data_IF_605035608972
#
_entry.id   IF_605035608972
#
_cell.length_a   1.000
_cell.length_b   1.000
_cell.length_c   1.000
_cell.angle_alpha   90.00
_cell.angle_beta   90.00
_cell.angle_gamma   90.00
#
_symmetry.space_group_name_H-M   'P 1'
#
loop_
_entity.id
_entity.type
_entity.pdbx_description
1 polymer ?
#
# COMPACT_ATOMS: atom_id res chain seq x y z
N UNK A 1 23.70 14.05 17.60
CA UNK A 1 22.37 13.72 17.70
C UNK A 1 21.97 14.38 16.08
N UNK A 2 21.13 13.15 15.23
CA UNK A 2 20.92 14.08 14.23
C UNK A 2 19.26 14.90 14.49
N UNK A 3 18.67 16.05 14.18
CA UNK A 3 17.66 16.88 14.39
C UNK A 3 16.80 15.98 13.59
N UNK A 4 15.32 16.03 15.19
CA UNK A 4 14.30 15.08 14.26
C UNK A 4 13.76 15.96 13.23
N UNK A 5 13.15 15.65 12.33
CA UNK A 5 12.18 16.60 10.97
C UNK A 5 11.29 16.98 11.82
N UNK A 6 10.44 16.03 12.36
CA UNK A 6 9.48 16.38 13.30
C UNK A 6 8.36 15.94 12.20
N UNK A 7 6.94 16.10 13.24
CA UNK A 7 5.63 15.41 12.73
C UNK A 7 5.21 16.00 11.15
N UNK A 8 4.93 17.80 11.43
CA UNK A 8 4.56 18.03 10.24
C UNK A 8 5.24 17.96 8.92
N UNK A 9 6.87 17.98 9.43
CA UNK A 9 7.20 17.43 7.64
C UNK A 9 6.95 15.74 7.58
N UNK A 10 6.56 14.79 8.30
CA UNK A 10 6.47 13.32 7.92
C UNK A 10 4.78 13.64 7.74
N UNK A 11 4.17 14.38 8.02
CA UNK A 11 2.61 14.61 7.50
C UNK A 11 2.61 14.81 6.05
N UNK A 12 3.64 15.73 5.52
CA UNK A 12 3.07 16.04 4.45
C UNK A 12 4.07 15.41 3.47
N UNK A 13 4.96 14.76 3.97
CA UNK A 13 6.07 13.37 2.90
C UNK A 13 5.06 12.52 2.84
N UNK A 14 4.32 12.08 3.80
CA UNK A 14 3.44 10.94 3.30
C UNK A 14 2.17 11.33 2.67
N UNK A 15 1.52 12.59 2.66
CA UNK A 15 0.54 13.15 1.35
C UNK A 15 1.24 12.96 0.16
N UNK A 16 2.32 13.48 -0.20
CA UNK A 16 3.08 13.26 -1.45
C UNK A 16 3.28 11.92 -2.02
N UNK A 17 2.96 10.77 -0.90
CA UNK A 17 3.64 9.60 -1.29
C UNK A 17 2.28 8.77 -1.14
N UNK A 18 1.31 9.01 -1.05
CA UNK A 18 0.13 8.46 -0.52
C UNK A 18 -0.15 8.39 -1.69
N UNK A 19 -0.65 8.95 -2.61
CA UNK A 19 -1.54 9.16 -4.32
C UNK A 19 -0.46 7.59 -5.11
N UNK A 20 0.45 7.55 -4.88
CA UNK A 20 1.26 6.88 -5.63
C UNK A 20 1.19 5.07 -4.90
N UNK A 21 0.89 4.99 -3.68
CA UNK A 21 0.34 3.64 -2.80
C UNK A 21 -1.37 3.39 -3.14
N UNK A 22 -1.96 4.50 -3.32
CA UNK A 22 -3.44 3.93 -3.53
C UNK A 22 -3.54 3.92 -5.11
N UNK A 23 -2.60 4.57 -5.95
CA UNK A 23 -2.38 3.97 -7.18
C UNK A 23 -2.40 2.41 -7.46
N UNK A 24 -0.98 1.56 -7.23
CA UNK A 24 -0.87 0.73 -6.74
C UNK A 24 -1.94 -0.38 -6.52
N UNK A 25 -2.70 0.02 -4.89
CA UNK A 25 -3.82 -0.85 -4.24
C UNK A 25 -4.79 -1.10 -5.66
N UNK A 26 -5.34 0.14 -6.34
CA UNK A 26 -5.89 0.28 -7.48
C UNK A 26 -5.53 -0.85 -8.58
N UNK A 27 -4.84 -0.66 -9.05
CA UNK A 27 -4.03 -2.02 -9.99
C UNK A 27 -4.17 -3.43 -9.14
N UNK A 28 -3.91 -3.14 -7.93
CA UNK A 28 -3.76 -4.61 -7.51
C UNK A 28 -5.60 -5.17 -7.33
N UNK A 29 -6.61 -4.58 -6.92
CA UNK A 29 -8.04 -4.48 -6.80
C UNK A 29 -8.33 -4.60 -8.50
N UNK A 30 -7.72 -4.19 -9.32
CA UNK A 30 -8.39 -4.51 -10.50
C UNK A 30 -9.38 -3.24 -10.61
N UNK A 31 -9.05 -2.39 -9.72
CA UNK A 31 -10.16 -1.21 -9.92
C UNK A 31 -9.43 0.26 -11.04
N UNK A 32 -8.49 -0.05 -11.39
CA UNK A 32 -8.06 0.76 -12.61
C UNK A 32 -8.61 0.96 -13.91
N UNK A 33 -9.39 2.10 -14.10
CA UNK A 33 -10.06 2.34 -15.57
C UNK A 33 -8.41 2.20 -16.31
N UNK A 34 -9.01 2.19 -17.65
CA UNK A 34 -8.35 2.00 -19.64
C UNK A 34 -7.66 3.26 -19.50
N UNK A 35 -6.54 3.70 -19.66
CA UNK A 35 -6.07 4.95 -20.00
C UNK A 35 -6.06 5.21 -21.68
N UNK A 36 -7.26 5.65 -21.99
CA UNK A 36 -7.06 6.00 -23.56
C UNK A 36 -6.03 6.41 -24.34
N UNK A 37 -5.67 6.83 -25.30
CA UNK A 37 -5.22 7.89 -26.53
C UNK A 37 -6.57 7.98 -27.03
N UNK A 38 -6.47 9.60 -26.87
CA UNK A 38 -7.94 9.83 -27.76
C UNK A 38 -7.98 9.56 -29.20
N UNK A 39 -8.67 9.09 -29.48
CA UNK A 39 -9.58 8.80 -30.54
C UNK A 39 -10.76 7.47 -30.74
N UNK A 40 -11.79 7.86 -31.68
CA UNK A 40 -12.31 6.65 -32.39
C UNK A 40 -12.88 5.60 -31.55
N UNK A 41 -12.82 5.33 -30.71
CA UNK A 41 -13.04 3.73 -29.89
C UNK A 41 -15.03 5.12 -29.53
N UNK A 42 -16.44 4.21 -30.12
CA UNK A 42 -17.36 4.92 -29.75
C UNK A 42 -18.07 4.67 -28.25
N UNK A 43 -18.18 5.77 -27.88
CA UNK A 43 -18.81 6.06 -26.40
C UNK A 43 -19.23 5.00 -25.94
N UNK A 44 -19.96 4.02 -27.00
CA UNK A 44 -21.07 2.45 -26.43
C UNK A 44 -20.20 1.73 -25.85
N UNK A 45 -18.76 1.43 -26.32
CA UNK A 45 -17.99 0.50 -26.34
C UNK A 45 -16.65 1.05 -24.38
N UNK A 46 -17.11 1.90 -24.32
CA UNK A 46 -16.05 2.55 -23.31
C UNK A 46 -16.52 2.12 -21.91
N UNK A 47 -17.84 1.05 -21.71
CA UNK A 47 -18.38 1.17 -20.49
C UNK A 47 -17.87 -0.85 -20.26
N UNK A 48 -17.73 -1.15 -21.63
CA UNK A 48 -17.48 -3.16 -21.57
C UNK A 48 -16.02 -2.43 -21.03
N UNK A 49 -15.90 -3.00 -19.13
CA UNK A 49 -15.21 -3.26 -18.46
C UNK A 49 -14.47 -4.28 -18.20
N UNK A 50 -13.15 -4.69 -18.93
CA UNK A 50 -12.52 -5.64 -19.27
C UNK A 50 -11.28 -5.47 -18.03
N UNK A 51 -11.59 -6.33 -17.20
CA UNK A 51 -10.23 -6.50 -16.26
C UNK A 51 -8.97 -7.20 -16.37
N UNK A 52 -7.86 -6.79 -15.95
CA UNK A 52 -6.90 -7.61 -15.88
C UNK A 52 -6.08 -8.00 -14.74
N UNK A 53 -6.21 -9.15 -13.94
CA UNK A 53 -5.71 -9.17 -12.80
C UNK A 53 -3.95 -9.74 -12.57
N UNK A 54 -3.27 -8.90 -13.95
CA UNK A 54 -1.99 -9.48 -13.73
C UNK A 54 -0.97 -8.68 -12.88
N UNK A 55 -1.33 -7.16 -12.14
CA UNK A 55 -1.08 -6.42 -10.79
C UNK A 55 -1.29 -7.14 -9.79
N UNK A 56 -2.34 -8.46 -9.39
CA UNK A 56 -2.87 -9.00 -8.48
C UNK A 56 -2.27 -10.37 -8.24
N UNK A 57 -2.20 -10.48 -9.85
CA UNK A 57 -1.24 -12.01 -9.60
C UNK A 57 0.03 -11.92 -9.77
N UNK A 58 1.02 -10.53 -9.89
CA UNK A 58 2.11 -10.56 -10.19
C UNK A 58 2.30 -10.75 -7.86
N UNK A 59 1.87 -10.35 -7.49
CA UNK A 59 1.93 -9.91 -6.20
C UNK A 59 1.52 -11.53 -4.75
N UNK A 60 0.47 -12.05 -5.54
CA UNK A 60 -0.22 -13.13 -4.77
C UNK A 60 0.86 -14.10 -5.21
N UNK A 61 1.00 -14.30 -6.02
CA UNK A 61 2.11 -15.25 -6.45
C UNK A 61 3.53 -15.20 -5.84
N UNK A 62 3.68 -14.08 -4.72
CA UNK A 62 4.98 -13.98 -4.21
C UNK A 62 4.39 -14.10 -2.62
N UNK A 63 3.49 -13.86 -2.38
CA UNK A 63 2.06 -13.63 -1.40
C UNK A 63 2.33 -14.81 -1.00
N UNK A 64 1.64 -16.00 -1.20
CA UNK A 64 1.45 -17.00 -1.31
C UNK A 64 2.62 -18.51 -0.87
N UNK A 65 3.59 -17.99 -1.06
CA UNK A 65 4.80 -18.43 -0.99
C UNK A 65 5.35 -18.26 0.73
N UNK A 66 5.47 -16.95 0.64
CA UNK A 66 5.52 -16.37 2.29
C UNK A 66 4.86 -17.25 3.28
N UNK A 67 5.52 -17.71 4.08
CA UNK A 67 4.98 -18.06 4.99
C UNK A 67 6.11 -17.32 7.08
N UNK A 68 5.33 -16.94 7.92
CA UNK A 68 5.73 -16.80 8.57
C UNK A 68 6.09 -17.91 9.55
N UNK A 69 7.10 -18.31 10.69
CA UNK A 69 7.29 -19.76 10.78
C UNK A 69 6.90 -19.63 12.66
N UNK A 70 8.07 -18.89 12.87
CA UNK A 70 8.38 -18.23 14.60
C UNK A 70 9.69 -17.43 14.64
N UNK A 71 9.50 -17.15 16.08
CA UNK A 71 10.59 -16.66 16.19
C UNK A 71 11.51 -17.67 17.21
N UNK A 72 13.20 -17.20 16.54
CA UNK A 72 14.02 -18.41 17.12
C UNK A 72 14.76 -17.05 18.30
N UNK A 73 15.54 -18.07 19.46
CA UNK A 73 15.73 -16.82 20.60
C UNK A 73 14.54 -16.62 21.33
N UNK A 74 13.65 -16.72 21.66
CA UNK A 74 12.36 -16.37 22.05
C UNK A 74 12.76 -16.17 23.98
N UNK A 75 13.46 -15.01 23.80
CA UNK A 75 13.63 -14.80 25.70
C UNK A 75 12.70 -14.25 26.85
N UNK A 76 11.74 -13.71 25.36
CA UNK A 76 10.60 -12.82 25.79
C UNK A 76 8.97 -13.16 25.90
N UNK A 77 9.22 -14.56 25.50
CA UNK A 77 7.83 -15.34 25.50
C UNK A 77 7.17 -14.78 23.61
N UNK A 78 8.01 -14.48 22.75
CA UNK A 78 7.46 -13.74 21.69
C UNK A 78 6.74 -14.49 20.93
N UNK A 79 6.38 -15.59 20.69
CA UNK A 79 5.80 -16.48 20.28
C UNK A 79 4.16 -16.32 20.68
N UNK A 80 4.36 -16.33 21.96
CA UNK A 80 3.13 -16.33 22.53
C UNK A 80 2.32 -15.17 22.39
N UNK A 81 3.19 -13.77 22.77
CA UNK A 81 2.88 -12.49 22.17
C UNK A 81 2.25 -12.00 20.59
N UNK A 82 2.81 -12.84 19.95
CA UNK A 82 3.15 -12.43 18.31
C UNK A 82 0.90 -13.66 18.30
N UNK A 83 0.85 -14.89 18.50
CA UNK A 83 -0.21 -15.68 19.23
C UNK A 83 -1.25 -14.74 18.85
N UNK A 84 -1.25 -13.96 20.43
CA UNK A 84 -2.19 -13.19 21.00
C UNK A 84 -2.77 -11.85 20.11
N UNK A 85 -1.86 -11.66 19.08
CA UNK A 85 -2.11 -10.13 17.87
C UNK A 85 -2.26 -10.85 16.48
N UNK A 86 -2.97 -12.45 16.79
CA UNK A 86 -3.77 -12.97 15.19
C UNK A 86 -2.35 -13.48 14.35
N UNK A 87 -1.35 -14.07 15.17
CA UNK A 87 -0.17 -14.50 14.42
C UNK A 87 0.03 -15.06 13.24
N UNK A 88 -0.94 -15.77 12.75
CA UNK A 88 -1.40 -16.35 11.62
C UNK A 88 -1.88 -15.02 10.13
N UNK A 89 -2.36 -14.20 10.74
CA UNK A 89 -3.32 -12.87 9.63
C UNK A 89 -2.10 -11.43 9.47
N UNK A 90 -1.18 -11.44 10.77
CA UNK A 90 -0.72 -10.25 11.10
C UNK A 90 0.63 -10.46 9.60
N UNK A 91 1.58 -11.32 9.70
CA UNK A 91 2.15 -11.37 8.82
C UNK A 91 1.91 -11.37 7.49
N UNK A 92 0.99 -12.11 7.38
CA UNK A 92 0.09 -12.35 5.87
C UNK A 92 -0.18 -10.88 5.01
N UNK A 93 -1.18 -9.98 6.14
CA UNK A 93 -1.31 -8.95 6.16
C UNK A 93 -0.10 -7.44 5.96
N UNK A 94 1.55 -7.77 6.88
CA UNK A 94 2.38 -7.08 6.79
C UNK A 94 2.89 -7.31 5.32
N UNK A 95 3.58 -8.74 5.02
CA UNK A 95 4.03 -9.10 3.61
C UNK A 95 3.36 -8.61 2.65
N UNK A 96 1.92 -9.00 2.20
CA UNK A 96 1.40 -8.33 0.85
C UNK A 96 0.82 -6.90 1.46
N UNK A 97 0.95 -5.98 2.13
CA UNK A 97 1.34 -4.79 2.35
C UNK A 97 2.32 -4.18 1.58
N UNK A 98 3.54 -4.43 2.16
CA UNK A 98 4.81 -4.19 1.77
C UNK A 98 5.22 -4.59 0.34
N UNK A 99 4.66 -5.69 -0.12
CA UNK A 99 4.63 -6.19 -1.59
C UNK A 99 3.87 -5.12 -2.77
N UNK A 100 2.52 -4.75 -2.34
CA UNK A 100 1.76 -3.43 -2.79
C UNK A 100 2.37 -2.29 -2.62
N UNK A 101 2.32 -1.87 -1.67
CA UNK A 101 3.13 -0.35 -1.04
C UNK A 101 4.22 -0.51 -1.63
N UNK A 102 5.79 -0.98 -1.49
CA UNK A 102 7.05 -0.88 -0.94
C UNK A 102 6.94 -1.28 0.31
N UNK A 103 6.39 -0.56 1.70
CA UNK A 103 6.78 -0.66 3.00
C UNK A 103 5.54 -0.98 3.50
N UNK A 104 5.33 -1.53 4.44
CA UNK A 104 4.38 -1.40 5.45
C UNK A 104 5.15 -1.32 6.82
N UNK A 105 4.23 -0.88 8.26
CA UNK A 105 4.87 -0.60 9.33
C UNK A 105 3.81 -0.90 10.34
N UNK A 106 4.35 -1.91 11.45
CA UNK A 106 4.27 -2.62 12.69
C UNK A 106 4.09 -1.99 14.26
N UNK A 107 3.11 -1.14 14.40
CA UNK A 107 3.12 -0.51 15.16
C UNK A 107 2.59 -1.26 16.60
N UNK A 108 3.70 -1.11 17.58
CA UNK A 108 3.23 -1.50 18.75
C UNK A 108 3.24 -0.78 19.76
N UNK A 109 1.62 -1.03 20.38
CA UNK A 109 0.83 -0.34 21.63
C UNK A 109 0.95 -1.46 22.82
N UNK A 110 0.45 -0.95 24.25
CA UNK A 110 -0.09 -1.46 24.77
C UNK A 110 -1.53 -1.69 25.09
N UNK A 111 -1.94 -2.52 25.72
CA UNK A 111 -3.44 -2.73 26.05
C UNK A 111 -3.41 -2.38 27.36
N UNK A 112 -4.95 -2.35 28.27
CA UNK A 112 -5.63 -1.90 29.54
C UNK A 112 -4.45 -2.69 30.87
N UNK A 113 -4.25 -4.24 30.13
CA UNK A 113 -3.78 -5.05 31.18
C UNK A 113 -2.15 -4.93 30.72
N UNK A 114 -1.54 -4.37 29.96
CA UNK A 114 0.03 -4.55 30.24
C UNK A 114 0.34 -5.08 29.02
N UNK A 115 -0.77 -5.92 28.08
CA UNK A 115 -0.03 -6.67 27.09
C UNK A 115 0.15 -5.57 25.60
N UNK A 116 1.43 -6.22 25.19
CA UNK A 116 1.76 -6.14 23.75
C UNK A 116 0.39 -5.89 22.47
N UNK A 117 0.70 -5.23 22.06
CA UNK A 117 -0.63 -5.23 20.31
C UNK A 117 -0.04 -4.61 19.61
N UNK A 118 0.02 -5.26 18.56
CA UNK A 118 0.75 -5.61 16.98
C UNK A 118 -0.65 -5.12 16.12
N UNK A 119 -0.26 -3.92 15.53
CA UNK A 119 -0.90 -3.59 14.61
C UNK A 119 -0.43 -2.89 12.95
N UNK A 120 -0.84 -3.34 11.72
CA UNK A 120 -0.30 -3.54 10.80
C UNK A 120 -0.55 -2.23 9.96
N UNK A 121 0.06 -1.35 9.72
CA UNK A 121 -0.42 -0.02 9.41
C UNK A 121 0.13 0.15 7.45
N UNK A 122 -0.29 -0.15 6.68
CA UNK A 122 0.36 0.26 5.32
C UNK A 122 0.79 1.40 5.17
N UNK A 123 1.88 1.20 3.84
CA UNK A 123 2.73 2.27 3.56
C UNK A 123 1.94 3.77 2.83
N UNK A 124 0.85 3.88 2.79
CA UNK A 124 0.08 5.01 2.48
C UNK A 124 -0.89 5.60 3.65
N UNK A 125 -0.60 4.99 5.15
CA UNK A 125 -0.57 5.73 6.48
C UNK A 125 0.11 5.56 7.00
N UNK A 126 1.39 5.04 6.92
CA UNK A 126 2.66 5.34 7.55
C UNK A 126 3.89 5.46 6.92
N UNK A 127 4.83 6.51 7.48
CA UNK A 127 6.10 7.22 7.22
C UNK A 127 7.04 7.51 8.17
N UNK A 128 8.52 7.24 7.68
CA UNK A 128 9.52 7.84 8.89
C UNK A 128 10.63 8.29 8.39
N UNK A 129 11.63 8.46 9.36
CA UNK A 129 13.01 8.60 8.84
C UNK A 129 14.01 7.38 9.49
N UNK A 130 14.63 6.81 8.64
CA UNK A 130 15.26 4.98 8.35
C UNK A 130 16.45 6.14 8.34
N UNK A 131 17.41 5.30 10.16
CA UNK A 131 18.48 5.14 9.93
C UNK A 131 19.29 4.62 9.20
N UNK A 132 20.40 4.78 7.80
CA UNK A 132 20.90 3.97 7.19
C UNK A 132 21.36 2.24 7.57
N UNK A 133 22.27 2.86 9.06
CA UNK A 133 22.94 1.91 9.63
C UNK A 133 22.24 1.05 10.33
N UNK A 134 21.24 1.00 10.93
CA UNK A 134 20.86 0.00 11.72
C UNK A 134 19.05 -0.55 10.74
N UNK A 135 18.53 0.71 9.88
CA UNK A 135 17.42 -0.12 9.56
C UNK A 135 16.26 0.44 9.63
N UNK A 136 16.05 0.84 11.47
CA UNK A 136 15.36 0.88 12.20
C UNK A 136 14.72 2.34 11.70
N UNK A 137 13.64 3.16 12.28
CA UNK A 137 12.94 4.45 12.62
C UNK A 137 13.80 5.19 13.41
N UNK A 138 14.51 6.47 13.40
CA UNK A 138 15.06 7.49 14.09
C UNK A 138 13.63 8.26 14.23
N UNK A 139 12.44 8.64 13.18
CA UNK A 139 10.97 8.62 14.04
C UNK A 139 10.31 8.36 12.80
N UNK A 140 9.24 8.04 13.67
CA UNK A 140 8.08 7.76 12.50
C UNK A 140 6.85 8.13 12.62
N UNK A 141 5.92 8.39 11.74
CA UNK A 141 4.63 9.08 11.86
C UNK A 141 3.69 7.65 10.99
N UNK A 142 2.24 8.29 11.87
CA UNK A 142 1.27 7.13 11.03
C UNK A 142 0.23 7.79 11.48
N UNK A 143 -0.97 7.33 10.75
CA UNK A 143 -2.60 7.79 10.54
C UNK A 143 -3.30 6.36 11.30
N UNK A 144 -3.21 6.73 12.35
CA UNK A 144 -4.15 5.50 13.37
C UNK A 144 -5.67 5.78 12.97
N UNK A 145 -6.18 6.92 12.46
CA UNK A 145 -7.83 6.50 12.32
C UNK A 145 -8.41 7.42 10.92
N UNK A 146 -8.92 7.74 10.42
CA UNK A 146 -9.80 8.89 9.61
C UNK A 146 -10.99 8.77 9.88
N UNK A 147 -12.15 9.79 9.71
CA UNK A 147 -13.52 9.80 9.26
C UNK A 147 -14.00 9.79 8.10
N UNK A 148 -15.40 9.22 8.48
CA UNK A 148 -16.26 9.00 6.82
C UNK A 148 -15.89 9.39 5.81
N UNK A 149 -15.30 10.76 5.92
CA UNK A 149 -14.41 11.47 4.66
C UNK A 149 -13.19 11.05 3.51
N UNK A 150 -12.61 10.23 4.84
CA UNK A 150 -11.34 9.70 4.79
C UNK A 150 -10.37 10.84 4.78
N UNK A 151 -10.72 11.34 5.51
CA UNK A 151 -9.93 13.16 6.40
C UNK A 151 -8.99 12.18 7.47
N UNK A 152 -7.74 12.48 8.20
CA UNK A 152 -7.43 11.82 9.31
C UNK A 152 -8.16 12.39 10.59
N UNK A 153 -8.32 11.88 11.25
CA UNK A 153 -9.18 11.96 12.23
C UNK A 153 -7.86 11.83 13.14
N UNK A 154 -6.98 10.69 14.03
CA UNK A 154 -6.29 10.65 14.33
C UNK A 154 -5.07 10.33 14.00
N UNK A 155 -3.79 10.68 14.48
CA UNK A 155 -2.19 10.48 13.44
C UNK A 155 -1.44 10.66 15.21
N UNK A 156 -0.43 9.40 14.91
CA UNK A 156 0.63 9.21 16.09
C UNK A 156 2.10 9.52 15.21
N UNK A 157 2.76 10.42 16.27
CA UNK A 157 4.09 10.75 15.77
C UNK A 157 5.05 10.08 16.91
N UNK A 158 5.71 9.26 16.39
CA UNK A 158 7.01 8.55 17.37
C UNK A 158 8.52 8.32 17.15
N UNK A 159 8.99 8.38 18.47
CA UNK A 159 9.95 8.96 19.16
C UNK A 159 10.69 7.96 19.67
N UNK A 160 11.96 7.62 20.19
CA UNK A 160 12.50 7.20 21.04
C UNK A 160 11.93 7.46 22.16
N UNK A 161 11.61 6.26 23.27
CA UNK A 161 10.70 6.51 24.14
C UNK A 161 9.64 7.50 24.55
N UNK A 162 8.99 7.66 23.52
CA UNK A 162 7.75 8.31 23.10
C UNK A 162 6.66 8.25 22.08
N UNK A 163 4.88 7.86 22.16
CA UNK A 163 4.73 8.62 20.95
C UNK A 163 3.41 9.40 21.51
N UNK A 164 3.37 10.04 20.23
CA UNK A 164 2.11 11.43 20.58
C UNK A 164 0.96 11.34 19.81
N UNK A 165 0.53 11.70 20.31
CA UNK A 165 -0.80 10.96 19.65
C UNK A 165 -1.53 12.32 19.35
N UNK A 166 -2.11 12.99 17.97
CA UNK A 166 -3.07 14.14 17.87
C UNK A 166 -4.33 13.74 17.37
N UNK A 167 -5.07 14.50 17.65
CA UNK A 167 -6.55 14.53 17.01
C UNK A 167 -6.62 16.06 16.00
N UNK A 168 -6.72 16.20 14.41
CA UNK A 168 -6.06 17.18 14.17
C UNK A 168 -4.46 17.86 14.25
N UNK A 169 -4.61 19.47 14.95
CA UNK A 169 -3.18 19.77 15.17
C UNK A 169 -3.31 19.78 16.59
N UNK A 170 -4.34 19.18 17.56
CA UNK A 170 -4.14 19.47 18.81
C UNK A 170 -3.62 18.06 19.48
N UNK A 171 -2.85 18.28 20.59
CA UNK A 171 -2.06 16.87 21.68
C UNK A 171 -3.29 16.05 22.20
N UNK A 172 -3.83 14.75 21.88
CA UNK A 172 -4.41 14.24 22.96
C UNK A 172 -3.52 13.40 23.71
N UNK A 173 -2.90 12.64 23.46
CA UNK A 173 -2.00 11.76 24.48
C UNK A 173 -0.61 11.49 24.40
N UNK A 174 0.09 11.41 25.30
CA UNK A 174 1.64 11.18 25.48
C UNK A 174 1.61 9.76 25.98
N UNK A 175 2.22 8.98 25.00
CA UNK A 175 2.41 7.31 25.93
C UNK A 175 4.06 7.31 25.74
N UNK A 176 4.45 7.70 27.34
CA UNK A 176 5.88 7.37 27.64
C UNK A 176 5.94 5.98 27.49
N UNK A 177 7.61 5.40 26.88
CA UNK A 177 7.86 4.37 26.95
C UNK A 177 9.59 4.66 27.31
N UNK A 178 9.83 3.01 27.34
CA UNK A 178 11.57 2.91 27.58
C UNK A 178 12.48 2.29 26.26
N UNK A 179 11.35 2.27 25.06
CA UNK A 179 12.22 1.90 24.01
C UNK A 179 13.49 2.71 23.28
N UNK A 180 14.33 1.90 23.10
CA UNK A 180 15.46 2.67 22.34
C UNK A 180 15.15 3.40 21.18
N UNK A 181 14.03 3.09 20.26
CA UNK A 181 13.90 3.08 19.17
C UNK A 181 11.99 3.13 19.04
N UNK A 182 11.87 4.14 18.38
CA UNK A 182 10.45 4.55 17.83
C UNK A 182 9.35 3.17 17.69
N UNK A 183 8.73 2.92 18.35
CA UNK A 183 7.56 1.62 18.02
C UNK A 183 6.41 1.75 17.31
N UNK A 184 7.21 2.22 16.49
CA UNK A 184 6.50 1.90 14.54
C UNK A 184 7.64 1.00 14.29
N UNK A 185 7.86 0.02 13.49
CA UNK A 185 8.71 -0.89 12.69
C UNK A 185 8.30 -0.88 11.47
N UNK A 186 9.48 -0.74 10.53
CA UNK A 186 9.17 -0.97 9.05
C UNK A 186 9.67 -2.35 8.76
N UNK A 187 8.27 -2.99 7.74
CA UNK A 187 8.68 -4.05 7.29
C UNK A 187 8.54 -4.12 5.75
N UNK A 188 9.78 -3.64 4.86
CA UNK A 188 9.84 -2.93 3.40
C UNK A 188 10.67 -4.19 2.46
N UNK A 189 10.17 -4.44 1.27
CA UNK A 189 10.04 -5.29 0.26
C UNK A 189 11.04 -4.27 -0.79
N UNK A 190 12.50 -5.18 -0.92
CA UNK A 190 13.11 -5.15 -1.30
C UNK A 190 14.06 -3.53 -1.73
N UNK A 191 14.64 -3.33 -0.18
CA UNK A 191 15.50 -1.92 -0.33
C UNK A 191 16.99 -1.87 -0.51
N UNK A 192 17.27 -0.85 -1.40
CA UNK A 192 18.37 -0.08 -1.94
C UNK A 192 18.76 1.11 -1.16
N UNK A 193 19.56 1.36 -1.74
CA UNK A 193 20.72 2.41 -0.99
C UNK A 193 20.31 3.78 -1.18
N UNK A 194 19.50 3.67 -2.69
CA UNK A 194 18.37 5.24 -3.26
C UNK A 194 16.63 5.00 -2.01
N UNK A 195 16.72 3.77 -2.29
CA UNK A 195 15.00 4.11 -1.76
C UNK A 195 15.19 2.85 -0.31
N UNK A 196 15.82 3.58 0.82
CA UNK A 196 15.43 2.27 1.87
C UNK A 196 14.04 2.43 2.13
N UNK A 197 12.79 2.81 1.94
CA UNK A 197 11.65 2.42 2.20
C UNK A 197 11.52 1.27 0.80
N UNK A 198 12.20 0.42 0.26
CA UNK A 198 11.75 -0.62 -0.97
C UNK A 198 11.44 0.06 -2.49
N UNK A 199 10.83 -0.99 -3.23
CA UNK A 199 9.92 -1.09 -4.22
C UNK A 199 8.98 -1.76 -4.08
N UNK A 200 8.14 -1.59 -4.87
CA UNK A 200 6.65 -2.09 -4.92
C UNK A 200 6.68 -3.16 -6.01
N UNK A 201 6.04 -4.20 -5.83
CA UNK A 201 6.11 -5.31 -6.56
C UNK A 201 5.44 -4.75 -7.74
N UNK A 202 4.46 -3.99 -7.83
CA UNK A 202 3.33 -3.36 -9.19
C UNK A 202 4.28 -1.99 -9.55
N UNK A 203 5.48 -2.36 -10.13
CA UNK A 203 6.41 -1.30 -10.96
C UNK A 203 5.64 -0.94 -11.91
N UNK A 204 6.37 0.77 -12.75
CA UNK A 204 5.27 1.42 -13.81
C UNK A 204 5.70 0.16 -14.86
N UNK A 205 6.22 -0.73 -15.27
CA UNK A 205 6.53 -1.52 -16.01
C UNK A 205 5.36 -2.36 -16.33
N UNK A 206 5.11 -3.28 -14.88
CA UNK A 206 3.75 -3.74 -14.90
C UNK A 206 2.79 -3.01 -15.20
N UNK A 207 2.59 -1.94 -14.58
CA UNK A 207 0.92 -1.23 -14.71
C UNK A 207 0.62 -0.42 -16.62
N UNK A 208 1.99 -0.60 -16.69
CA UNK A 208 2.18 0.31 -18.59
C UNK A 208 2.05 -1.24 -18.99
N UNK A 209 2.52 -1.94 -19.25
CA UNK A 209 2.54 -3.52 -19.83
C UNK A 209 0.52 -3.77 -19.42
N UNK A 210 0.32 -4.20 -18.62
CA UNK A 210 -1.50 -4.21 -18.25
C UNK A 210 -2.27 -3.33 -18.95
N UNK A 211 -1.97 -1.70 -18.91
CA UNK A 211 -2.59 -1.09 -19.57
C UNK A 211 -2.76 -1.02 -21.39
N UNK A 212 -1.26 -1.74 -21.81
CA UNK A 212 -1.19 -1.95 -23.31
C UNK A 212 -2.19 -3.12 -23.44
N UNK A 213 -2.31 -4.31 -22.80
CA UNK A 213 -2.91 -5.29 -23.16
C UNK A 213 -4.33 -5.38 -22.94
N UNK A 214 -5.00 -4.26 -21.87
CA UNK A 214 -6.14 -3.98 -21.57
C UNK A 214 -7.06 -3.45 -23.20
N UNK A 215 -6.03 -2.14 -23.79
CA UNK A 215 -6.51 -1.42 -24.83
C UNK A 215 -6.17 -2.40 -26.18
N UNK A 216 -5.65 -3.63 -25.98
CA UNK A 216 -5.51 -4.60 -26.82
C UNK A 216 -6.64 -5.54 -27.15
N UNK A 217 -6.88 -6.12 -25.85
CA UNK A 217 -8.45 -6.81 -25.65
C UNK A 217 -9.71 -5.93 -26.26
N UNK A 218 -9.57 -4.47 -25.61
CA UNK A 218 -10.80 -3.91 -26.18
C UNK A 218 -11.01 -3.49 -27.56
N UNK A 219 -9.91 -3.36 -28.41
CA UNK A 219 -9.88 -3.31 -29.97
C UNK A 219 -10.22 -4.44 -30.44
N UNK A 220 -9.57 -6.00 -29.77
CA UNK A 220 -10.16 -6.91 -30.74
C UNK A 220 -11.32 -7.38 -30.05
N UNK A 221 -12.03 -6.65 -28.69
CA UNK A 221 -13.69 -6.76 -28.90
C UNK A 221 -14.14 -5.87 -29.63
N UNK A 222 -14.30 -5.15 -29.62
CA UNK A 222 -14.74 -3.73 -31.17
C UNK A 222 -14.39 -4.48 -32.33
N UNK A 223 -13.27 -4.80 -32.93
CA UNK A 223 -13.49 -5.16 -34.00
C UNK A 223 -13.88 -6.49 -34.33
N UNK A 224 -14.06 -7.61 -33.37
CA UNK A 224 -14.93 -8.99 -33.35
C UNK A 224 -16.17 -8.67 -33.83
N UNK A 225 -16.85 -7.21 -33.12
CA UNK A 225 -18.49 -6.70 -32.89
C UNK A 225 -18.27 -6.53 -34.46
N UNK A 226 -17.68 -5.82 -35.07
CA UNK A 226 -17.92 -4.93 -36.18
C UNK A 226 -17.75 -6.07 -37.66
N UNK A 227 -16.43 -7.20 -37.04
CA UNK A 227 -16.61 -8.50 -38.40
C UNK A 227 -17.79 -9.33 -38.34
N UNK A 228 -18.57 -9.70 -36.84
CA UNK A 228 -19.05 -10.86 -36.81
C UNK A 228 -20.66 -10.35 -37.20
N UNK A 229 -20.54 -8.99 -37.46
CA UNK A 229 -21.90 -8.50 -37.87
C UNK A 229 -21.40 -7.18 -38.96
N UNK A 230 -21.06 -8.04 -40.34
CA UNK A 230 -21.12 -7.03 -41.45
C UNK A 230 -22.09 -6.22 -41.97
N UNK A 231 -22.39 -5.27 -42.09
CA UNK A 231 -23.68 -4.17 -42.45
C UNK A 231 -23.00 -4.43 -43.86
N UNK A 232 -23.88 -5.40 -44.55
CA UNK A 232 -24.20 -5.26 -45.98
C UNK A 232 -24.97 -3.87 -46.42
N UNK A 233 -24.46 -2.88 -47.09
CA UNK A 233 -24.69 -1.84 -48.07
C UNK A 233 -24.83 -2.00 -49.54
N UNK A 234 -25.59 -2.05 -50.30
CA UNK A 234 -26.04 -1.98 -51.55
C UNK A 234 -25.52 -0.82 -52.25
N UNK A 235 -24.38 -0.12 -53.27
CA UNK A 235 -24.27 0.88 -53.57
C UNK A 235 -24.66 1.05 -54.85
N UNK A 236 -25.41 1.93 -55.41
CA UNK A 236 -25.71 2.22 -57.23
C UNK A 236 -27.14 1.47 -57.65
N UNK A 237 -27.96 1.46 -56.64
CA UNK A 237 -29.18 1.04 -57.46
C UNK A 237 -30.04 2.26 -57.78
N UNK A 238 -29.88 3.04 -59.03
CA UNK A 238 -30.24 3.32 -59.99
C UNK A 238 -31.49 2.98 -60.25
N UNK A 239 -32.70 3.66 -60.36
CA UNK A 239 -33.56 3.27 -60.91
C UNK A 239 -33.58 3.86 -62.26
#
# INVERSE_FOLDING_TARGET
MAAYKGREYLKNYLALKRCRVLLRYKYYEMKNGIKYFRTIIPSEFMWTAETLGWCGKAVDALADRLSFREFKHDDFDLNSIFAMNNGDILPDSAMLSALISSCCFVYISEDLDGYPRLQVIDGGNGTGVMDPITGLLTEGYAVISRDKNGNVDMDAYFVAGRTEFYQGNRLVRVDKNQAPSPLLVPIIYRPDAMRPFGHSRISRSCMNLMQGALRTLLRSEVSAEFYSFPQKYVVGLSE
#
